data_IF_727182349000
#
_entry.id   IF_727182349000
#
_cell.length_a   1.000
_cell.length_b   1.000
_cell.length_c   1.000
_cell.angle_alpha   90.00
_cell.angle_beta   90.00
_cell.angle_gamma   90.00
#
_symmetry.space_group_name_H-M   'P 1'
#
loop_
_entity.id
_entity.type
_entity.pdbx_description
1 polymer ?
#
# COMPACT_ATOMS: atom_id res chain seq x y z
N UNK A 1 -8.94 23.39 12.51
CA UNK A 1 -9.52 22.54 11.41
C UNK A 1 -9.12 21.19 11.74
N UNK A 2 -9.92 20.19 11.44
CA UNK A 2 -10.53 18.90 12.19
C UNK A 2 -9.09 17.88 11.43
N UNK A 3 -9.17 16.77 11.99
CA UNK A 3 -7.60 15.95 10.67
C UNK A 3 -8.51 15.19 9.52
N UNK A 4 -9.61 15.13 9.29
CA UNK A 4 -9.86 15.11 8.21
C UNK A 4 -10.35 16.04 7.10
N UNK A 5 -10.47 17.76 7.84
CA UNK A 5 -10.54 19.00 6.65
C UNK A 5 -9.13 18.75 6.58
N UNK A 6 -8.29 18.66 7.18
CA UNK A 6 -6.47 18.72 7.15
C UNK A 6 -6.42 17.33 5.89
N UNK A 7 -6.91 16.07 5.85
CA UNK A 7 -6.94 15.33 5.18
C UNK A 7 -7.05 15.85 3.41
N UNK A 8 -8.75 16.45 3.85
CA UNK A 8 -9.29 16.62 2.67
C UNK A 8 -8.42 17.50 1.87
N UNK A 9 -8.23 18.61 2.31
CA UNK A 9 -7.62 19.76 1.84
C UNK A 9 -5.52 19.48 1.12
N UNK A 10 -5.48 18.17 1.65
CA UNK A 10 -3.76 17.41 1.60
C UNK A 10 -4.61 17.02 0.12
N UNK A 11 -5.78 16.29 0.04
CA UNK A 11 -5.84 15.43 -1.19
C UNK A 11 -6.29 16.59 -2.20
N UNK A 12 -6.44 17.53 -2.21
CA UNK A 12 -6.66 18.78 -3.02
C UNK A 12 -5.71 18.84 -3.81
N UNK A 13 -4.21 18.82 -3.03
CA UNK A 13 -3.56 18.92 -3.50
C UNK A 13 -2.56 18.16 -4.25
N UNK A 14 -2.98 17.03 -3.76
CA UNK A 14 -2.81 15.27 -4.75
C UNK A 14 -3.61 15.64 -5.73
N UNK A 15 -4.67 15.93 -6.21
CA UNK A 15 -5.61 16.31 -7.22
C UNK A 15 -4.80 17.30 -8.10
N UNK A 16 -4.26 18.20 -7.59
CA UNK A 16 -3.39 19.14 -8.20
C UNK A 16 -2.27 18.80 -8.58
N UNK A 17 -1.69 18.28 -8.06
CA UNK A 17 -0.02 17.40 -8.86
C UNK A 17 0.16 16.57 -10.08
N UNK A 18 -1.14 15.61 -10.04
CA UNK A 18 -1.89 15.05 -11.16
C UNK A 18 -1.84 15.83 -11.91
N UNK A 19 -3.01 16.55 -12.08
CA UNK A 19 -3.44 17.87 -13.14
C UNK A 19 -2.01 18.52 -13.76
N UNK A 20 -0.65 18.68 -12.87
CA UNK A 20 0.92 19.37 -13.14
C UNK A 20 1.61 18.34 -14.49
N UNK A 21 1.31 17.12 -13.53
CA UNK A 21 1.83 15.98 -14.53
C UNK A 21 1.35 15.73 -15.75
N UNK A 22 0.14 15.75 -15.57
CA UNK A 22 -0.79 15.16 -16.87
C UNK A 22 0.20 16.60 -18.33
N UNK A 23 0.32 17.84 -17.60
CA UNK A 23 0.42 18.66 -18.42
C UNK A 23 1.75 18.65 -18.76
N UNK A 24 2.97 18.66 -17.68
CA UNK A 24 4.23 18.74 -17.74
C UNK A 24 4.73 17.25 -18.58
N UNK A 25 3.68 16.11 -18.43
CA UNK A 25 4.59 15.06 -18.94
C UNK A 25 3.53 14.50 -20.56
N UNK A 26 2.42 15.25 -20.64
CA UNK A 26 1.81 14.50 -21.61
C UNK A 26 1.23 13.20 -21.32
N UNK A 27 0.71 13.04 -20.55
CA UNK A 27 -0.07 11.50 -19.94
C UNK A 27 -1.46 11.44 -19.29
N UNK A 28 -2.08 10.79 -19.31
CA UNK A 28 -3.10 10.76 -19.08
C UNK A 28 -3.29 9.79 -17.48
N UNK A 29 -3.14 10.60 -16.48
CA UNK A 29 -3.61 10.36 -15.49
C UNK A 29 -4.60 10.71 -14.36
N UNK A 30 -5.20 10.05 -13.43
CA UNK A 30 -5.91 10.19 -12.77
C UNK A 30 -5.64 9.98 -11.05
N UNK A 31 -6.22 11.09 -10.54
CA UNK A 31 -5.75 10.98 -8.68
C UNK A 31 -6.31 9.92 -8.69
N UNK A 32 -6.26 8.71 -8.10
CA UNK A 32 -6.61 6.77 -7.35
C UNK A 32 -7.08 7.39 -5.44
N UNK A 33 -8.10 8.29 -5.02
CA UNK A 33 -8.10 7.75 -3.56
C UNK A 33 -7.62 6.94 -2.91
N UNK A 34 -7.17 6.43 -1.66
CA UNK A 34 -6.91 5.56 -0.73
C UNK A 34 -8.14 5.40 0.72
N UNK A 35 -7.87 4.51 1.26
CA UNK A 35 -8.72 5.08 2.52
C UNK A 35 -8.56 6.13 3.47
N UNK A 36 -9.24 6.68 3.44
CA UNK A 36 -8.81 7.53 4.37
C UNK A 36 -8.78 7.12 5.73
N UNK A 37 -7.68 7.59 6.47
CA UNK A 37 -7.15 7.72 7.95
C UNK A 37 -7.79 7.43 8.93
N UNK A 38 -8.61 7.25 9.77
CA UNK A 38 -9.20 8.35 10.92
C UNK A 38 -8.59 8.87 11.75
N UNK A 39 -7.44 9.26 11.60
CA UNK A 39 -6.15 9.83 12.47
C UNK A 39 -4.93 9.30 12.53
N UNK A 40 -4.04 10.10 13.30
CA UNK A 40 -2.62 9.33 13.01
C UNK A 40 -2.27 7.93 13.50
N UNK A 41 -1.58 6.95 12.76
CA UNK A 41 -1.07 5.97 12.84
C UNK A 41 0.14 5.61 13.60
N UNK A 42 0.35 3.89 13.82
CA UNK A 42 1.39 3.32 13.88
C UNK A 42 1.92 3.14 13.00
N UNK A 43 1.69 2.68 11.96
CA UNK A 43 2.78 2.27 10.76
C UNK A 43 1.94 2.95 9.67
N UNK A 44 2.92 3.25 8.61
CA UNK A 44 2.65 3.67 7.34
C UNK A 44 3.13 2.88 6.18
N UNK A 45 2.28 2.19 5.14
CA UNK A 45 2.48 1.10 4.33
C UNK A 45 2.90 2.07 3.16
N UNK A 46 3.83 2.25 2.31
CA UNK A 46 3.93 2.65 1.47
C UNK A 46 4.54 2.25 -0.11
N UNK A 47 3.80 2.09 -1.02
CA UNK A 47 3.99 1.47 -2.32
C UNK A 47 4.56 2.42 -3.04
N UNK A 48 5.01 2.70 -4.54
CA UNK A 48 5.03 3.34 -5.00
C UNK A 48 4.20 4.21 -6.13
N UNK A 49 3.18 3.74 -6.56
CA UNK A 49 1.95 4.60 -7.26
C UNK A 49 0.82 3.24 -7.58
N UNK A 50 -0.04 4.28 -8.20
CA UNK A 50 -1.32 2.92 -8.50
C UNK A 50 -1.40 2.74 -9.85
N UNK A 51 -1.98 1.28 -9.99
CA UNK A 51 -1.88 0.81 -11.45
C UNK A 51 -3.19 1.45 -11.82
N UNK A 52 -3.56 1.84 -13.18
CA UNK A 52 -4.69 1.75 -13.74
C UNK A 52 -5.82 1.19 -13.71
N UNK A 53 -6.14 0.09 -12.70
CA UNK A 53 -7.15 -0.38 -12.23
C UNK A 53 -7.87 -1.40 -13.77
N UNK A 54 -7.12 -1.64 -14.53
CA UNK A 54 -7.52 -2.36 -16.08
C UNK A 54 -8.26 -1.39 -16.56
N UNK A 55 -8.56 -0.11 -15.89
CA UNK A 55 -9.18 1.24 -17.14
C UNK A 55 -8.83 1.14 -17.56
N UNK A 56 -9.17 0.95 -19.51
CA UNK A 56 -8.68 1.70 -20.65
C UNK A 56 -8.03 3.12 -21.22
N UNK A 57 -9.19 3.73 -20.62
CA UNK A 57 -9.00 5.16 -20.81
C UNK A 57 -8.96 6.31 -19.15
N UNK A 58 -9.09 7.57 -18.95
CA UNK A 58 -9.12 8.06 -18.34
C UNK A 58 -10.48 8.44 -17.76
N UNK A 59 -11.42 8.54 -18.76
CA UNK A 59 -13.20 8.63 -18.26
C UNK A 59 -13.10 7.49 -17.58
N UNK A 60 -13.02 6.31 -18.38
CA UNK A 60 -13.15 4.87 -17.54
C UNK A 60 -12.60 4.87 -16.18
N UNK A 61 -11.25 5.20 -15.96
CA UNK A 61 -11.04 5.00 -14.46
C UNK A 61 -11.27 6.29 -13.65
N UNK A 62 -12.05 7.38 -14.10
CA UNK A 62 -12.94 8.39 -13.38
C UNK A 62 -14.30 7.68 -12.94
N UNK A 63 -14.70 7.07 -13.75
CA UNK A 63 -16.44 6.18 -13.58
C UNK A 63 -15.83 4.84 -12.11
N UNK A 64 -14.48 4.53 -12.25
CA UNK A 64 -14.40 3.46 -11.14
C UNK A 64 -14.50 4.14 -9.80
N UNK A 65 -13.99 4.93 -10.20
CA UNK A 65 -13.63 6.06 -8.82
C UNK A 65 -14.63 6.51 -8.15
N UNK A 66 -15.58 7.32 -8.99
CA UNK A 66 -17.30 7.84 -8.55
C UNK A 66 -17.87 6.84 -7.66
N UNK A 67 -17.85 5.38 -8.54
CA UNK A 67 -18.59 4.36 -8.30
C UNK A 67 -17.93 3.18 -6.79
N UNK A 68 -16.86 4.31 -6.13
CA UNK A 68 -16.59 4.23 -4.96
C UNK A 68 -15.21 3.24 -5.03
N UNK A 69 -14.39 2.58 -6.23
CA UNK A 69 -12.76 2.93 -6.45
C UNK A 69 -12.42 2.92 -5.49
N UNK A 70 -11.39 2.45 -4.53
CA UNK A 70 -10.25 2.96 -3.68
C UNK A 70 -9.41 2.06 -4.05
N UNK A 71 -8.27 2.66 -4.15
CA UNK A 71 -6.74 1.91 -3.70
C UNK A 71 -6.59 1.17 -2.94
N UNK A 72 -5.74 -0.10 -2.81
CA UNK A 72 -5.77 -1.32 -1.69
C UNK A 72 -7.01 -1.50 -1.35
N UNK A 73 -7.75 -1.79 -2.40
CA UNK A 73 -9.40 -2.23 -1.41
C UNK A 73 -10.41 -3.27 -2.24
N UNK A 74 -9.50 -3.59 -3.54
CA UNK A 74 -10.49 -4.08 -4.56
C UNK A 74 -9.67 -5.63 -5.30
N UNK A 75 -8.74 -6.14 -4.45
CA UNK A 75 -8.42 -7.60 -4.51
C UNK A 75 -8.57 -8.06 -3.47
N UNK A 76 -8.24 -9.67 -3.69
CA UNK A 76 -8.04 -10.60 -2.81
C UNK A 76 -6.57 -10.24 -1.80
N UNK A 77 -5.27 -10.02 -2.49
CA UNK A 77 -4.04 -9.88 -2.36
C UNK A 77 -4.51 -8.32 -2.23
N UNK A 78 -5.31 -7.30 -1.73
CA UNK A 78 -5.60 -5.87 -0.83
C UNK A 78 -6.31 -6.51 0.26
N UNK A 79 -7.23 -7.41 0.46
CA UNK A 79 -7.72 -7.57 1.70
C UNK A 79 -6.31 -8.82 2.36
N UNK A 80 -5.87 -9.28 1.66
CA UNK A 80 -4.79 -10.24 2.69
C UNK A 80 -3.53 -9.54 3.29
N UNK A 81 -2.93 -8.44 2.02
CA UNK A 81 -2.10 -6.95 2.61
C UNK A 81 -3.13 -6.07 3.91
N UNK A 82 -4.11 -5.93 3.96
CA UNK A 82 -5.02 -5.78 5.33
C UNK A 82 -5.00 -6.09 6.28
N UNK A 83 -5.44 -7.67 6.24
CA UNK A 83 -5.87 -8.77 7.14
C UNK A 83 -4.53 -8.99 7.88
N UNK A 84 -3.28 -8.97 7.17
CA UNK A 84 -1.89 -9.34 7.53
C UNK A 84 -1.44 -8.40 8.33
N UNK A 85 -1.71 -6.54 7.90
CA UNK A 85 -1.28 -5.77 9.06
C UNK A 85 -1.82 -5.76 10.02
N UNK A 86 -3.29 -5.46 10.10
CA UNK A 86 -3.86 -5.86 11.31
C UNK A 86 -3.17 -6.46 12.55
N UNK A 87 -3.15 -8.09 12.17
CA UNK A 87 -3.01 -9.41 12.51
C UNK A 87 -1.97 -10.06 12.86
N UNK A 88 -0.53 -9.07 12.59
CA UNK A 88 0.79 -9.69 12.48
C UNK A 88 1.45 -8.02 12.54
N UNK A 89 1.04 -7.33 12.08
CA UNK A 89 1.90 -5.71 12.04
C UNK A 89 1.44 -4.97 13.69
N UNK A 90 0.05 -4.40 13.50
CA UNK A 90 -0.33 -4.07 14.65
C UNK A 90 -0.78 -4.85 15.61
N UNK A 91 -0.29 -4.19 17.14
CA UNK A 91 -0.46 -4.78 18.41
C UNK A 91 -2.04 -4.12 18.86
N UNK A 92 -2.58 -4.38 19.75
CA UNK A 92 -3.81 -4.11 20.23
C UNK A 92 -3.73 -2.57 20.52
N UNK A 93 -5.02 -1.76 19.74
CA UNK A 93 -5.06 0.10 20.03
C UNK A 93 -3.99 0.52 18.83
N UNK A 94 -3.02 -0.25 18.27
CA UNK A 94 -2.37 0.19 17.06
C UNK A 94 -2.94 0.28 15.70
N UNK A 95 -2.63 1.29 14.90
CA UNK A 95 -3.29 1.44 13.44
C UNK A 95 -2.29 1.61 12.53
N UNK A 96 -3.06 1.48 11.40
CA UNK A 96 -2.17 1.57 9.97
C UNK A 96 -2.65 2.20 9.01
N UNK A 97 -1.89 2.68 8.34
CA UNK A 97 -2.43 3.30 6.87
C UNK A 97 -1.74 2.78 5.98
N UNK A 98 -2.29 2.55 4.37
CA UNK A 98 -1.78 2.17 3.14
C UNK A 98 -1.86 2.98 2.26
N UNK A 99 -0.54 3.77 1.72
CA UNK A 99 -0.41 5.06 0.61
C UNK A 99 0.63 4.21 -0.11
N UNK A 100 0.61 5.30 -1.37
CA UNK A 100 1.72 5.37 -2.22
C UNK A 100 2.45 6.56 -2.29
N UNK A 101 3.50 6.68 -2.70
CA UNK A 101 4.36 8.04 -2.89
C UNK A 101 3.91 9.14 -3.60
N UNK A 102 2.94 8.29 -4.86
CA UNK A 102 2.68 9.24 -6.06
C UNK A 102 1.44 8.74 -5.59
N UNK A 103 0.11 9.89 -6.25
CA UNK A 103 -1.20 9.23 -5.89
C UNK A 103 -1.92 9.26 -7.62
N UNK A 104 -1.00 9.85 -8.14
CA UNK A 104 -1.66 9.70 -9.70
C UNK A 104 -1.00 8.34 -10.66
N UNK A 105 -2.33 7.89 -11.12
CA UNK A 105 -2.60 6.64 -11.71
C UNK A 105 -1.29 6.89 -13.42
N UNK A 106 -0.43 5.71 -13.31
CA UNK A 106 0.70 6.00 -14.40
C UNK A 106 0.46 4.93 -15.79
N UNK A 107 0.15 5.34 -16.78
CA UNK A 107 0.21 4.24 -17.95
C UNK A 107 1.34 3.69 -17.83
N UNK A 108 1.07 2.38 -18.22
CA UNK A 108 2.49 1.43 -18.62
C UNK A 108 3.48 2.20 -19.64
N UNK A 109 3.33 2.64 -20.46
CA UNK A 109 4.12 3.38 -21.37
C UNK A 109 5.22 5.05 -20.77
N UNK A 110 4.27 5.74 -19.90
CA UNK A 110 4.86 6.51 -19.08
C UNK A 110 5.54 5.87 -18.03
N UNK A 111 4.99 4.69 -17.12
CA UNK A 111 6.37 4.32 -15.99
C UNK A 111 7.63 3.68 -16.69
N UNK A 112 7.35 3.60 -17.71
CA UNK A 112 9.10 2.91 -18.43
C UNK A 112 9.78 3.87 -19.30
N UNK A 113 9.40 5.43 -18.86
CA UNK A 113 10.19 6.38 -19.27
C UNK A 113 10.71 6.73 -17.90
N UNK A 114 10.25 6.77 -16.89
CA UNK A 114 11.02 6.05 -15.13
C UNK A 114 11.25 8.00 -14.71
N UNK A 115 11.03 9.01 -15.04
CA UNK A 115 11.62 10.12 -14.45
C UNK A 115 11.81 10.41 -13.06
N UNK A 116 12.90 10.63 -12.63
CA UNK A 116 13.22 10.69 -11.05
C UNK A 116 12.42 12.12 -10.10
N UNK A 117 12.47 13.00 -11.47
CA UNK A 117 12.23 14.20 -11.04
C UNK A 117 10.83 14.36 -11.00
N UNK A 118 10.03 13.66 -11.32
CA UNK A 118 8.06 13.58 -11.05
C UNK A 118 8.41 12.89 -9.37
N UNK A 119 8.99 12.18 -8.97
CA UNK A 119 9.00 11.72 -7.60
C UNK A 119 9.35 12.39 -6.86
N UNK A 120 10.49 13.32 -6.73
CA UNK A 120 10.41 14.48 -6.21
C UNK A 120 9.00 15.49 -5.69
N UNK A 121 8.82 15.82 -6.78
CA UNK A 121 7.68 16.62 -6.60
C UNK A 121 6.22 15.74 -5.30
N UNK A 122 6.18 14.24 -5.79
CA UNK A 122 5.03 13.37 -4.96
C UNK A 122 6.23 13.39 -3.34
N UNK A 123 7.21 13.10 -3.43
CA UNK A 123 7.76 13.18 -2.28
C UNK A 123 7.48 14.10 -1.75
N UNK A 124 7.17 15.61 -1.79
CA UNK A 124 7.38 16.83 -0.91
C UNK A 124 5.87 16.64 -0.56
N UNK A 125 5.20 16.01 -1.16
CA UNK A 125 3.46 16.04 -1.13
C UNK A 125 3.20 14.70 0.08
N UNK A 126 3.90 13.59 -0.17
CA UNK A 126 4.09 12.53 0.58
C UNK A 126 4.74 12.97 2.11
N UNK A 127 5.62 13.89 2.24
CA UNK A 127 6.16 14.58 3.44
C UNK A 127 5.12 15.10 4.36
N UNK A 128 4.10 15.68 3.45
CA UNK A 128 3.15 16.44 3.92
C UNK A 128 2.06 15.69 4.68
N UNK A 129 1.94 14.58 4.01
CA UNK A 129 0.99 13.05 4.53
C UNK A 129 1.51 12.77 5.76
N UNK A 130 2.76 12.31 5.44
CA UNK A 130 3.49 11.52 6.34
C UNK A 130 3.37 12.20 7.96
N UNK A 131 3.80 13.35 7.87
CA UNK A 131 3.38 14.56 9.32
C UNK A 131 2.18 14.58 9.44
N UNK A 132 0.93 14.56 8.89
CA UNK A 132 -0.15 14.35 9.28
C UNK A 132 -0.88 13.34 9.73
N UNK A 133 -0.30 12.33 9.26
CA UNK A 133 -0.81 10.52 9.00
C UNK A 133 -0.15 9.91 10.16
N UNK A 134 1.00 10.13 10.77
CA UNK A 134 1.78 9.72 11.69
C UNK A 134 1.93 10.13 12.71
N UNK A 135 1.55 9.42 13.91
CA UNK A 135 2.05 9.54 15.12
C UNK A 135 3.92 9.47 14.95
N UNK A 136 4.45 10.53 16.51
CA UNK A 136 5.67 11.07 16.26
C UNK A 136 6.61 9.83 16.10
N UNK A 137 6.49 8.83 16.88
CA UNK A 137 7.30 7.06 16.68
C UNK A 137 6.43 6.39 15.47
N UNK A 138 5.48 6.42 14.65
CA UNK A 138 5.12 5.86 13.92
C UNK A 138 6.50 5.25 12.81
N UNK A 139 6.50 4.13 12.30
CA UNK A 139 6.90 3.28 11.21
C UNK A 139 6.77 3.43 9.84
N UNK A 140 7.47 3.57 9.00
CA UNK A 140 7.63 3.78 7.19
C UNK A 140 7.68 1.95 7.31
N UNK A 141 6.69 1.61 6.38
CA UNK A 141 7.49 0.17 5.54
C UNK A 141 7.15 0.51 4.19
N UNK A 142 7.90 -0.01 3.19
CA UNK A 142 8.17 0.36 2.02
C UNK A 142 7.63 -1.01 1.22
N UNK A 143 6.35 -0.77 0.28
CA UNK A 143 6.20 -2.26 -0.02
C UNK A 143 6.82 -2.29 -1.56
N UNK A 144 8.06 -2.90 -2.16
CA UNK A 144 8.37 -3.11 -3.01
C UNK A 144 9.84 -2.39 -2.95
N UNK A 145 10.93 -2.87 -3.51
CA UNK A 145 12.51 -2.54 -3.65
C UNK A 145 12.56 -0.79 -4.06
N UNK A 146 11.68 -0.18 -5.28
CA UNK A 146 12.08 0.66 -5.84
C UNK A 146 12.01 2.02 -4.66
N UNK A 147 10.68 1.84 -4.09
CA UNK A 147 9.91 2.83 -3.30
C UNK A 147 10.60 2.61 -1.92
N UNK A 148 11.22 1.33 -1.43
CA UNK A 148 12.13 1.38 -0.18
C UNK A 148 13.56 1.91 -0.39
N UNK A 149 14.30 1.64 -1.52
CA UNK A 149 15.64 2.52 -2.04
C UNK A 149 15.22 3.90 -2.05
N UNK A 150 14.45 4.78 -2.87
CA UNK A 150 14.18 6.30 -3.02
C UNK A 150 13.60 6.50 -1.47
N UNK A 151 13.05 6.39 -0.52
CA UNK A 151 12.82 6.50 0.67
C UNK A 151 13.89 6.80 1.41
N UNK A 152 14.64 5.79 1.28
CA UNK A 152 15.99 5.43 1.64
C UNK A 152 16.87 6.76 1.65
N UNK A 153 17.40 6.66 0.17
CA UNK A 153 18.18 7.95 -0.25
C UNK A 153 17.94 9.26 0.35
N UNK A 154 15.91 9.46 0.56
CA UNK A 154 16.22 10.42 0.96
C UNK A 154 16.37 10.67 2.31
N UNK A 155 16.48 9.73 3.18
CA UNK A 155 16.52 9.87 4.57
C UNK A 155 15.54 10.30 5.14
N UNK A 156 14.63 9.34 4.93
CA UNK A 156 12.94 9.47 5.43
C UNK A 156 13.14 9.11 7.01
N UNK A 157 12.91 10.50 8.06
CA UNK A 157 12.87 9.98 9.22
C UNK A 157 11.94 8.45 9.56
N UNK A 158 11.66 7.40 10.41
CA UNK A 158 10.90 6.58 10.29
C UNK A 158 11.23 5.40 9.39
N UNK A 159 11.35 5.24 8.75
CA UNK A 159 11.74 4.31 7.57
C UNK A 159 12.42 3.12 8.36
N UNK A 160 11.93 1.88 8.21
CA UNK A 160 11.80 0.94 8.93
C UNK A 160 12.77 -0.19 7.92
N UNK A 161 12.34 -0.07 7.38
CA UNK A 161 12.24 -1.26 6.18
C UNK A 161 11.57 -1.43 5.10
N UNK A 162 11.21 -2.30 4.00
CA UNK A 162 11.19 -2.66 3.19
C UNK A 162 10.79 -4.47 2.92
N UNK A 163 9.17 -4.15 2.69
CA UNK A 163 8.71 -6.02 2.37
C UNK A 163 8.75 -5.73 0.65
N UNK A 164 8.64 -7.41 0.52
CA UNK A 164 8.35 -7.61 -0.59
C UNK A 164 7.01 -7.09 -1.34
N UNK A 165 6.82 -6.31 -2.58
CA UNK A 165 5.55 -6.36 -3.67
C UNK A 165 4.92 -7.58 -3.73
N UNK A 166 3.97 -8.06 -3.65
CA UNK A 166 3.58 -9.46 -4.36
C UNK A 166 2.29 -9.25 -5.02
N UNK A 167 3.19 -8.41 -6.26
CA UNK A 167 1.78 -8.41 -7.26
C UNK A 167 1.43 -9.62 -8.04
N UNK A 168 0.46 -10.32 -8.57
CA UNK A 168 0.36 -11.25 -9.21
C UNK A 168 1.29 -11.89 -10.43
N UNK A 169 2.20 -10.90 -10.61
CA UNK A 169 3.31 -11.41 -11.52
C UNK A 169 4.54 -11.88 -10.64
N UNK A 170 4.27 -11.79 -9.39
CA UNK A 170 5.21 -11.94 -8.22
C UNK A 170 4.89 -13.64 -7.85
N UNK A 171 4.09 -14.63 -8.42
CA UNK A 171 3.93 -16.03 -7.76
C UNK A 171 5.39 -16.63 -7.67
N UNK A 172 6.27 -16.34 -8.22
CA UNK A 172 7.54 -17.18 -8.21
C UNK A 172 8.62 -16.67 -7.18
N UNK A 173 7.95 -15.58 -6.58
CA UNK A 173 8.79 -14.88 -5.44
C UNK A 173 8.27 -15.14 -4.37
N UNK A 174 6.53 -15.90 -4.19
CA UNK A 174 5.70 -16.36 -3.29
C UNK A 174 6.48 -17.32 -2.26
N UNK A 175 6.83 -18.74 -3.43
CA UNK A 175 7.76 -19.64 -3.35
C UNK A 175 9.08 -19.28 -2.55
N UNK A 176 9.99 -18.89 -3.32
CA UNK A 176 10.97 -18.68 -2.51
C UNK A 176 11.63 -17.59 -1.33
N UNK A 177 10.51 -17.29 -1.04
CA UNK A 177 10.42 -16.86 0.02
C UNK A 177 10.43 -17.66 1.60
N UNK A 178 9.60 -18.89 1.34
CA UNK A 178 9.21 -20.30 1.63
C UNK A 178 10.64 -21.03 2.41
N UNK A 179 11.83 -20.85 1.10
CA UNK A 179 12.78 -21.29 0.92
C UNK A 179 13.69 -21.46 2.84
N UNK A 180 13.67 -22.84 3.39
CA UNK A 180 14.53 -22.97 4.56
C UNK A 180 13.39 -22.72 5.86
N UNK A 181 12.17 -22.61 5.45
CA UNK A 181 10.85 -22.38 6.57
C UNK A 181 9.68 -23.04 5.89
N UNK A 182 9.88 -24.47 5.03
CA UNK A 182 8.92 -25.05 4.74
C UNK A 182 7.86 -25.59 6.23
N UNK A 183 8.36 -25.72 7.21
CA UNK A 183 7.88 -26.74 8.32
C UNK A 183 6.92 -26.32 8.94
N UNK A 184 7.36 -24.57 9.04
CA UNK A 184 6.61 -23.29 9.69
C UNK A 184 5.23 -23.01 8.50
N UNK A 185 5.71 -23.68 7.42
CA UNK A 185 5.09 -23.09 6.29
C UNK A 185 3.63 -24.11 6.44
N UNK A 186 4.39 -25.24 6.68
CA UNK A 186 3.39 -26.47 6.61
C UNK A 186 2.57 -26.24 7.89
N UNK A 187 2.85 -26.19 9.17
CA UNK A 187 1.85 -26.09 9.85
C UNK A 187 0.95 -24.62 10.20
N UNK A 188 1.62 -23.31 9.37
CA UNK A 188 0.93 -22.30 9.03
C UNK A 188 -0.54 -23.04 8.53
N UNK A 189 -0.19 -23.35 7.01
CA UNK A 189 -1.21 -23.52 6.03
C UNK A 189 -1.88 -24.75 6.94
N UNK A 190 -1.66 -25.36 7.29
CA UNK A 190 -2.84 -26.54 7.31
C UNK A 190 -3.56 -25.85 8.81
N UNK A 191 -3.41 -25.01 9.18
CA UNK A 191 -4.39 -23.86 10.35
C UNK A 191 -5.30 -22.74 9.45
N UNK A 192 -4.80 -22.38 8.49
CA UNK A 192 -5.43 -21.19 7.63
C UNK A 192 -6.07 -21.89 6.09
N UNK A 193 -7.28 -22.09 6.45
CA UNK A 193 -8.58 -22.45 5.35
C UNK A 193 -9.17 -21.13 4.51
N UNK A 194 -9.52 -20.34 5.28
CA UNK A 194 -10.05 -19.60 5.44
C UNK A 194 -9.66 -18.17 5.80
N UNK A 195 -9.83 -16.62 4.97
CA UNK A 195 -9.25 -15.39 6.07
C UNK A 195 -11.21 -15.16 6.38
N UNK A 196 -11.09 -14.79 7.99
CA UNK A 196 -11.79 -14.59 8.67
C UNK A 196 -12.73 -12.67 8.06
N UNK A 197 -13.64 -13.12 8.18
CA UNK A 197 -14.50 -11.70 7.67
C UNK A 197 -13.90 -10.61 8.48
N UNK A 198 -13.70 -9.34 7.96
CA UNK A 198 -13.35 -8.26 8.75
C UNK A 198 -14.55 -7.85 8.95
N UNK A 199 -14.66 -7.00 10.29
CA UNK A 199 -15.51 -5.53 10.28
C UNK A 199 -15.31 -4.60 9.54
N UNK A 200 -15.79 -3.70 8.85
CA UNK A 200 -15.84 -2.75 7.58
C UNK A 200 -14.95 -3.11 6.45
N UNK A 201 -15.47 -1.99 5.72
CA UNK A 201 -15.00 -2.00 4.41
C UNK A 201 -15.60 -3.08 3.52
N UNK A 202 -16.09 -2.95 2.05
CA UNK A 202 -16.72 -3.48 0.68
C UNK A 202 -16.54 -5.01 0.77
N UNK A 203 -16.70 -5.56 1.65
CA UNK A 203 -15.91 -6.95 1.49
C UNK A 203 -16.86 -8.23 0.72
N UNK A 204 -16.20 -9.29 0.54
CA UNK A 204 -17.17 -9.93 -0.23
C UNK A 204 -18.34 -10.76 0.83
N UNK A 205 -19.55 -10.95 0.56
CA UNK A 205 -19.95 -11.57 1.22
C UNK A 205 -19.65 -13.20 1.99
N UNK A 206 -18.80 -13.68 1.61
CA UNK A 206 -18.53 -14.80 1.90
C UNK A 206 -17.21 -14.74 2.15
N UNK A 207 -16.69 -15.83 2.80
CA UNK A 207 -15.14 -16.29 2.89
C UNK A 207 -14.78 -16.60 2.08
N UNK A 208 -13.47 -15.97 1.96
CA UNK A 208 -12.62 -16.68 0.70
C UNK A 208 -11.87 -17.75 1.06
N UNK A 209 -12.24 -18.75 -0.14
CA UNK A 209 -11.13 -20.03 0.04
C UNK A 209 -9.62 -19.35 -0.75
N UNK A 210 -8.52 -19.98 0.63
CA UNK A 210 -7.56 -19.52 0.12
C UNK A 210 -6.92 -20.83 -0.50
N UNK A 211 -6.23 -20.73 -2.17
CA UNK A 211 -5.75 -21.02 -2.37
C UNK A 211 -3.97 -21.30 -2.34
N UNK A 212 -3.19 -22.22 -2.65
CA UNK A 212 -1.85 -22.20 -1.78
C UNK A 212 -0.90 -21.24 -2.52
N UNK A 213 -1.19 -20.47 -3.31
CA UNK A 213 -0.51 -19.59 -3.40
C UNK A 213 -1.10 -17.83 -2.73
N UNK A 214 -1.82 -17.95 -2.36
CA UNK A 214 -2.72 -16.74 -1.59
C UNK A 214 -2.03 -17.40 0.21
N UNK A 215 -2.14 -18.68 0.23
CA UNK A 215 -1.41 -19.15 1.74
C UNK A 215 -0.20 -18.48 1.70
N UNK A 216 0.74 -19.06 0.78
CA UNK A 216 2.33 -18.25 0.49
C UNK A 216 1.89 -16.65 0.92
N UNK A 217 0.88 -16.58 0.29
CA UNK A 217 1.29 -14.75 0.50
C UNK A 217 1.02 -14.47 1.73
N UNK A 218 -0.38 -14.75 3.12
CA UNK A 218 -0.17 -14.79 4.31
C UNK A 218 1.15 -15.15 4.80
N UNK A 219 1.48 -15.98 4.92
CA UNK A 219 2.32 -16.55 5.64
C UNK A 219 3.59 -15.14 5.57
N UNK A 220 3.83 -15.21 4.23
CA UNK A 220 5.16 -14.27 3.55
C UNK A 220 5.21 -12.54 4.26
N UNK A 221 3.78 -12.20 4.10
CA UNK A 221 3.47 -10.87 5.13
C UNK A 221 3.09 -11.24 6.65
N UNK A 222 3.02 -12.05 7.22
CA UNK A 222 2.72 -13.07 8.55
C UNK A 222 4.16 -12.51 9.09
N UNK A 223 5.41 -13.12 8.45
CA UNK A 223 6.80 -13.27 8.48
C UNK A 223 7.04 -11.54 8.73
N UNK A 224 7.50 -10.80 7.65
CA UNK A 224 7.90 -9.67 7.49
C UNK A 224 6.97 -9.09 8.38
N UNK A 225 5.76 -8.67 8.61
CA UNK A 225 5.19 -8.15 9.59
C UNK A 225 5.76 -8.26 11.20
N UNK A 226 5.62 -9.31 11.33
CA UNK A 226 6.13 -9.70 12.69
C UNK A 226 7.44 -9.05 13.25
N UNK A 227 8.49 -9.53 11.73
CA UNK A 227 9.85 -8.75 11.88
C UNK A 227 9.89 -6.96 12.54
N UNK A 228 8.67 -6.74 11.41
CA UNK A 228 8.85 -5.30 12.04
C UNK A 228 8.37 -4.99 13.55
N UNK A 229 6.99 -5.74 13.38
CA UNK A 229 6.32 -5.66 14.77
C UNK A 229 7.68 -5.75 16.32
N UNK A 230 7.78 -6.26 16.04
CA UNK A 230 9.36 -6.84 17.25
C UNK A 230 9.98 -6.22 17.26
N UNK A 231 10.70 -5.51 16.21
CA UNK A 231 12.16 -4.27 16.79
C UNK A 231 11.62 -3.30 17.42
N UNK A 232 12.37 -2.90 18.00
CA UNK A 232 12.35 -1.88 18.82
C UNK A 232 12.33 -0.50 18.09
N UNK A 233 11.61 0.58 18.25
CA UNK A 233 11.97 2.07 17.90
C UNK A 233 13.22 2.29 18.25
N UNK A 234 14.33 2.17 16.88
CA UNK A 234 16.11 3.22 16.98
C UNK A 234 15.63 4.98 17.00
#
# INVERSE_FOLDING_TARGET
MTFEQKYAKLEEQFRCQVARDEKRWDVESVYLPTVEPSGPVDFVLVAMEPSSMGARSKDEAQRLIDEGFRNFCNSTEDFILHFCARNYLCRSGETYHVTDLAKGTMPTKAKAAGNPAKYEDWYRLFEKEFRLVAKPNARIISIGKPVGQFLSEKGLRGHAGTILHYSPQAIRHRRRAIVGREAEYAQFASSLHELPRGRGWSEPKEAIPLSESRKQLVFNYKVSFEHFRDRKPG
#
